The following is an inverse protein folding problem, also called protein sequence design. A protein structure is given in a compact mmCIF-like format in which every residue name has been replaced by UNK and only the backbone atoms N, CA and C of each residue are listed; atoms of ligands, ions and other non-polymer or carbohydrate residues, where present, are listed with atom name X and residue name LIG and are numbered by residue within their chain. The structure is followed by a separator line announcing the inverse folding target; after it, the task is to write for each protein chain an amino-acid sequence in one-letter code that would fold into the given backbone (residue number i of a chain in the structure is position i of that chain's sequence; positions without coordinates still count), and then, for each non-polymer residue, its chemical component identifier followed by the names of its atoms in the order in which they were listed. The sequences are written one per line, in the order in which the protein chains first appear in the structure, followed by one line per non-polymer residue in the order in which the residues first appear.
data_IF_759401206957
#
_entry.id   IF_759401206957
#
_cell.length_a   1.000
_cell.length_b   1.000
_cell.length_c   1.000
_cell.angle_alpha   90.00
_cell.angle_beta   90.00
_cell.angle_gamma   90.00
#
_symmetry.space_group_name_H-M   'P 1'
#
loop_
_entity.id
_entity.type
_entity.pdbx_description
1 polymer ?
#
# COMPACT_ATOMS: atom_id res chain seq x y z
N UNK A 1 -6.04 12.77 2.50
CA UNK A 1 -4.80 11.74 2.22
C UNK A 1 -3.24 12.33 2.52
N UNK A 2 -2.92 13.57 2.71
CA UNK A 2 -2.04 14.44 2.84
C UNK A 2 -2.17 15.00 4.21
N UNK A 3 -3.54 14.91 5.06
CA UNK A 3 -3.78 15.18 6.23
C UNK A 3 -2.60 14.45 7.57
N UNK A 4 -1.68 14.66 8.63
CA UNK A 4 -0.95 14.60 9.41
C UNK A 4 -1.42 15.12 10.80
N UNK A 5 -1.44 14.32 11.49
CA UNK A 5 -2.02 14.44 13.02
C UNK A 5 -0.85 13.85 13.64
N UNK A 6 -0.39 14.16 15.03
CA UNK A 6 0.44 13.44 15.61
C UNK A 6 0.35 12.42 16.66
N UNK A 7 -1.14 12.38 16.98
CA UNK A 7 -1.43 11.34 17.28
C UNK A 7 -1.47 9.90 16.39
N UNK A 8 -1.80 10.06 15.06
CA UNK A 8 -1.98 9.50 14.09
C UNK A 8 -1.61 9.61 12.59
N UNK A 9 -0.80 9.35 12.36
CA UNK A 9 -0.19 9.79 10.98
C UNK A 9 -0.01 8.91 10.53
N UNK A 10 -0.55 7.39 9.71
CA UNK A 10 -0.37 6.28 9.09
C UNK A 10 0.47 6.42 7.90
N UNK A 11 1.22 5.82 7.76
CA UNK A 11 1.57 5.49 5.61
C UNK A 11 0.09 4.80 5.05
N UNK A 12 -0.18 5.49 3.84
CA UNK A 12 -1.35 5.10 3.30
C UNK A 12 -0.64 3.96 2.31
N UNK A 13 -1.11 2.71 2.24
CA UNK A 13 -0.25 1.68 1.65
C UNK A 13 -1.57 0.70 0.86
N UNK A 14 -1.46 1.21 -0.09
CA UNK A 14 -2.12 0.44 -1.66
C UNK A 14 -1.96 -0.66 -2.48
N UNK A 15 -2.38 -2.00 -1.09
CA UNK A 15 -2.45 -3.43 -1.87
C UNK A 15 -3.05 -4.02 -2.84
N UNK A 16 -2.40 -5.37 -3.63
CA UNK A 16 -3.67 -6.22 -4.53
C UNK A 16 -4.18 -6.61 -3.84
N UNK A 17 -5.63 -6.90 -4.72
CA UNK A 17 -6.43 -8.38 -3.87
C UNK A 17 -5.76 -9.46 -3.79
N UNK A 18 -5.12 -9.68 -5.20
CA UNK A 18 -4.99 -10.72 -5.98
C UNK A 18 -3.76 -11.69 -5.20
N UNK A 19 -4.57 -13.05 -4.82
CA UNK A 19 -3.42 -13.83 -4.23
C UNK A 19 -2.47 -14.74 -5.34
N UNK A 20 -1.33 -14.15 -5.40
CA UNK A 20 -0.88 -14.69 -6.34
C UNK A 20 0.99 -14.40 -5.48
N UNK A 21 2.28 -15.77 -6.01
CA UNK A 21 3.38 -15.55 -6.09
C UNK A 21 3.99 -13.97 -6.78
N UNK A 22 3.84 -14.06 -8.06
CA UNK A 22 3.94 -13.29 -9.32
C UNK A 22 2.71 -12.21 -9.83
N UNK A 23 1.89 -11.63 -8.71
CA UNK A 23 1.08 -10.55 -9.22
C UNK A 23 1.72 -9.29 -10.25
N UNK A 24 1.18 -9.69 -11.11
CA UNK A 24 0.69 -8.73 -12.21
C UNK A 24 0.52 -7.72 -12.64
N UNK A 25 0.00 -6.75 -11.12
CA UNK A 25 -0.36 -5.66 -11.31
C UNK A 25 -1.56 -5.09 -11.87
N UNK A 26 -1.35 -3.34 -12.08
CA UNK A 26 -3.23 -3.29 -13.46
C UNK A 26 -3.85 -3.28 -12.68
N UNK A 27 -4.39 -3.25 -11.03
CA UNK A 27 -5.05 -3.32 -10.51
C UNK A 27 -5.63 -1.49 -10.49
N UNK A 28 -5.23 -0.82 -11.10
CA UNK A 28 -5.85 0.76 -10.99
C UNK A 28 -4.86 1.83 -9.76
N UNK A 29 -4.09 1.05 -8.90
CA UNK A 29 -2.98 2.13 -7.70
C UNK A 29 -2.62 3.00 -8.22
N UNK A 30 -1.81 3.21 -9.27
CA UNK A 30 -1.43 4.55 -10.13
C UNK A 30 -2.29 5.09 -10.90
N UNK A 31 -3.39 4.44 -11.05
CA UNK A 31 -4.54 5.60 -11.97
C UNK A 31 -4.89 6.90 -10.39
N UNK A 32 -5.31 5.80 -9.29
CA UNK A 32 -5.51 6.49 -8.03
C UNK A 32 -4.86 7.83 -7.20
N UNK A 33 -3.35 7.15 -7.45
CA UNK A 33 -2.39 7.80 -7.21
C UNK A 33 -2.25 9.27 -7.84
N UNK A 34 -2.64 9.30 -9.03
CA UNK A 34 -2.36 10.00 -9.97
C UNK A 34 -4.09 10.95 -9.82
N UNK A 35 -5.05 10.59 -9.85
CA UNK A 35 -6.43 11.02 -9.15
C UNK A 35 -5.98 12.19 -8.09
N UNK A 36 -5.05 11.85 -6.72
CA UNK A 36 -4.31 12.71 -5.68
C UNK A 36 -3.56 13.18 -6.31
N UNK A 37 -2.72 13.72 -7.19
CA UNK A 37 -1.77 14.39 -7.53
C UNK A 37 -2.54 15.43 -8.20
N UNK A 38 -3.76 15.51 -8.69
CA UNK A 38 -4.64 16.64 -9.47
C UNK A 38 -4.87 17.65 -8.13
N UNK A 39 -4.94 17.18 -7.28
CA UNK A 39 -4.98 18.34 -5.63
C UNK A 39 -3.61 18.21 -5.00
N UNK A 40 -2.90 17.23 -4.55
CA UNK A 40 -1.96 17.87 -4.17
C UNK A 40 -0.32 17.53 -4.88
N UNK A 41 0.51 18.32 -4.29
CA UNK A 41 1.79 17.82 -4.91
C UNK A 41 2.48 16.43 -4.85
N UNK A 42 2.82 15.92 -5.29
CA UNK A 42 3.66 14.53 -5.39
C UNK A 42 4.81 14.62 -5.68
N UNK A 43 5.53 13.68 -5.14
CA UNK A 43 7.48 13.23 -5.74
C UNK A 43 6.78 11.89 -5.72
N UNK A 44 7.09 10.82 -6.76
CA UNK A 44 6.94 10.01 -7.06
C UNK A 44 8.25 8.88 -7.28
N UNK A 45 8.69 8.33 -6.30
CA UNK A 45 9.79 7.69 -6.18
C UNK A 45 9.90 5.96 -6.47
N UNK A 46 10.58 5.73 -7.86
CA UNK A 46 10.65 4.14 -8.25
C UNK A 46 10.92 3.45 -7.02
N UNK A 47 9.89 2.73 -6.40
CA UNK A 47 10.29 2.06 -5.16
C UNK A 47 11.00 0.26 -5.41
N UNK A 48 10.85 -0.11 -6.70
CA UNK A 48 12.02 -0.83 -6.96
C UNK A 48 13.31 -0.71 -6.96
N UNK A 49 13.52 0.54 -7.55
CA UNK A 49 14.61 0.96 -7.85
C UNK A 49 15.66 1.46 -6.42
N UNK A 50 14.61 1.62 -5.35
CA UNK A 50 14.84 2.49 -4.48
C UNK A 50 15.85 2.09 -3.28
N UNK A 51 16.84 2.63 -2.87
CA UNK A 51 17.85 2.02 -1.71
C UNK A 51 18.06 2.98 -0.54
N UNK A 52 17.26 2.70 0.60
CA UNK A 52 17.78 3.43 1.40
C UNK A 52 19.41 4.14 2.39
N UNK A 53 20.29 3.27 1.55
CA UNK A 53 21.83 3.53 1.97
C UNK A 53 22.39 4.57 0.77
N UNK A 54 21.46 4.70 0.06
CA UNK A 54 21.99 6.12 -0.97
C UNK A 54 22.28 7.27 -0.29
N UNK A 55 23.23 8.21 -0.41
CA UNK A 55 23.08 9.37 0.09
C UNK A 55 21.85 9.96 -1.40
N UNK A 56 21.56 11.00 -0.49
CA UNK A 56 20.46 11.57 -1.08
C UNK A 56 19.25 11.28 -1.80
N UNK A 57 18.91 10.12 -1.19
CA UNK A 57 17.59 8.84 -1.89
C UNK A 57 16.51 9.75 -1.57
N UNK A 58 16.48 11.14 -0.71
CA UNK A 58 15.04 12.31 -1.15
C UNK A 58 15.46 13.14 -1.45
N UNK A 59 16.15 13.08 -2.69
CA UNK A 59 16.96 14.45 -3.29
C UNK A 59 15.82 15.68 -4.28
N UNK A 60 14.92 14.37 -5.36
CA UNK A 60 13.74 14.73 -5.37
C UNK A 60 12.44 15.63 -4.58
N UNK A 61 12.53 15.35 -2.87
CA UNK A 61 11.61 16.34 -2.55
C UNK A 61 12.33 17.36 -2.46
N UNK A 62 10.98 18.70 -2.09
CA UNK A 62 11.03 19.74 -1.61
C UNK A 62 10.28 19.99 -0.51
N UNK A 63 10.37 20.94 0.43
CA UNK A 63 9.70 21.96 1.37
C UNK A 63 8.05 21.86 1.17
N UNK A 64 7.71 22.18 -0.24
CA UNK A 64 6.38 22.17 -0.67
C UNK A 64 5.79 20.69 -1.43
N UNK A 65 6.52 19.32 -1.44
CA UNK A 65 6.17 18.83 -1.57
C UNK A 65 5.34 17.84 -0.33
N UNK A 66 3.74 17.46 -0.80
CA UNK A 66 2.55 17.20 0.31
C UNK A 66 2.69 15.96 -0.09
N UNK A 67 2.97 14.99 -0.79
CA UNK A 67 2.38 13.40 -1.16
C UNK A 67 3.99 13.10 -1.27
N UNK A 68 4.58 12.04 -0.61
CA UNK A 68 5.60 11.25 -1.28
C UNK A 68 5.46 9.67 -1.24
N UNK A 69 5.42 9.51 -2.47
CA UNK A 69 5.10 7.55 -3.30
C UNK A 69 6.10 7.40 -3.59
N UNK A 70 6.46 5.97 -2.61
CA UNK A 70 6.72 5.13 -3.32
C UNK A 70 6.32 4.47 -4.50
N UNK A 71 6.44 4.34 -5.61
CA UNK A 71 5.93 3.45 -6.34
C UNK A 71 6.43 1.85 -6.61
N UNK A 72 5.57 1.00 -6.39
CA UNK A 72 5.63 -0.30 -6.94
C UNK A 72 6.99 -0.97 -6.39
N UNK A 73 6.77 -0.52 -4.46
CA UNK A 73 7.64 -1.50 -4.14
C UNK A 73 8.22 -2.70 -4.05
N UNK A 74 9.45 -3.24 -4.17
CA UNK A 74 9.86 -4.75 -4.30
C UNK A 74 9.26 -5.33 -2.97
N UNK A 75 9.19 -6.72 -3.39
CA UNK A 75 8.93 -7.93 -2.36
C UNK A 75 9.85 -7.86 -1.14
N UNK A 76 10.53 -7.42 -0.73
CA UNK A 76 11.85 -6.84 0.57
C UNK A 76 11.87 -5.54 0.90
N UNK A 77 10.58 -4.23 0.38
CA UNK A 77 10.42 -3.43 0.91
C UNK A 77 10.79 -3.28 2.25
N UNK A 78 11.99 -2.68 3.05
CA UNK A 78 11.92 -2.55 3.96
C UNK A 78 10.91 -1.06 5.00
N UNK A 79 10.18 -1.84 5.39
CA UNK A 79 9.19 -0.31 5.80
C UNK A 79 9.25 0.37 6.81
N UNK A 80 10.03 -0.34 7.77
CA UNK A 80 10.62 -0.39 9.11
C UNK A 80 11.80 1.30 9.03
N UNK A 81 12.55 0.85 7.63
CA UNK A 81 13.19 2.77 7.53
C UNK A 81 12.19 3.27 7.32
N UNK A 82 10.77 3.38 6.72
CA UNK A 82 10.31 4.89 6.76
C UNK A 82 9.97 5.06 8.35
N UNK A 83 9.70 4.34 9.27
CA UNK A 83 9.41 4.72 10.43
C UNK A 83 9.52 6.45 10.84
N UNK A 84 10.66 6.88 10.60
CA UNK A 84 11.30 8.01 11.33
C UNK A 84 10.81 8.91 10.31
N UNK A 85 10.29 8.77 9.02
CA UNK A 85 9.83 9.89 7.95
C UNK A 85 8.29 9.83 8.09
N UNK A 86 7.61 9.09 8.75
CA UNK A 86 6.11 8.62 8.81
C UNK A 86 6.03 9.49 10.41
N UNK A 87 7.04 9.76 11.35
CA UNK A 87 6.30 10.07 12.98
C UNK A 87 6.74 11.38 13.04
N UNK A 88 8.53 11.68 12.21
CA UNK A 88 8.78 12.83 12.99
C UNK A 88 9.43 13.95 12.01
N UNK A 89 9.36 13.47 10.63
CA UNK A 89 9.54 13.89 9.55
C UNK A 89 10.75 13.90 8.75
N UNK A 90 11.25 14.50 7.67
CA UNK A 90 12.10 14.27 6.89
C UNK A 90 14.10 15.53 6.91
N UNK A 91 14.45 14.44 6.74
CA UNK A 91 15.68 15.24 6.49
C UNK A 91 16.18 15.06 4.95
N UNK A 92 16.30 16.28 4.32
CA UNK A 92 16.93 16.20 2.87
C UNK A 92 18.13 16.93 3.00
N UNK A 93 18.78 16.07 2.18
CA UNK A 93 20.73 15.92 1.71
C UNK A 93 20.22 15.90 0.25
N UNK A 94 21.15 17.24 -0.42
CA UNK A 94 21.25 17.43 -2.16
C UNK A 94 22.36 17.97 -1.93
N UNK A 95 23.20 17.18 -3.21
CA UNK A 95 24.29 17.59 -3.42
C UNK A 95 25.03 18.93 -3.80
N UNK A 96 26.16 19.11 -2.62
CA UNK A 96 26.26 21.19 -2.96
C UNK A 96 25.24 21.47 -1.70
N UNK A 97 24.61 20.77 -1.09
CA UNK A 97 23.87 22.02 -0.16
C UNK A 97 23.73 21.22 0.77
N UNK A 98 23.69 22.00 2.07
CA UNK A 98 23.33 22.31 3.68
C UNK A 98 22.18 20.95 3.41
N UNK A 99 22.08 20.33 4.61
CA UNK A 99 21.24 19.26 4.93
C UNK A 99 19.74 19.81 5.54
N UNK A 100 18.81 20.03 4.58
CA UNK A 100 17.49 20.40 5.55
C UNK A 100 16.48 19.41 6.10
N UNK A 101 16.42 19.89 7.57
CA UNK A 101 15.32 18.77 8.82
C UNK A 101 14.08 19.60 7.99
N UNK A 102 12.69 19.16 7.73
CA UNK A 102 11.63 19.23 7.23
C UNK A 102 10.89 18.44 8.54
N UNK A 103 10.31 19.54 9.66
CA UNK A 103 9.67 19.12 10.28
C UNK A 103 8.26 18.48 10.02
N UNK A 104 7.91 17.28 11.00
CA UNK A 104 6.71 16.35 11.08
C UNK A 104 5.29 17.47 10.12
N UNK A 105 5.02 18.45 10.44
CA UNK A 105 4.11 19.24 10.15
C UNK A 105 4.16 19.46 8.82
N UNK A 106 5.29 20.23 8.28
CA UNK A 106 5.82 19.79 7.03
C UNK A 106 5.96 19.03 5.90
N UNK A 107 6.21 17.98 6.24
CA UNK A 107 6.89 16.83 5.76
C UNK A 107 5.83 16.10 4.70
N UNK A 108 6.49 15.40 3.92
CA UNK A 108 5.06 14.78 3.56
C UNK A 108 4.50 13.89 3.69
N UNK A 109 3.23 13.35 3.14
CA UNK A 109 2.64 12.06 3.33
C UNK A 109 2.89 10.85 2.98
N UNK A 110 3.46 10.03 3.26
CA UNK A 110 4.08 8.93 2.67
C UNK A 110 2.72 8.21 2.48
N UNK A 111 3.45 7.83 1.13
CA UNK A 111 2.29 6.67 0.56
C UNK A 111 3.08 5.10 -0.91
N UNK A 112 2.75 4.21 -0.54
CA UNK A 112 3.35 3.22 -1.20
C UNK A 112 2.39 2.56 -1.45
N UNK A 113 2.91 2.05 -3.07
CA UNK A 113 2.15 0.85 -3.80
C UNK A 113 2.80 -0.59 -3.85
N UNK A 114 2.31 -1.55 -4.11
CA UNK A 114 2.72 -2.22 -3.80
C UNK A 114 1.70 -3.24 -4.63
N UNK A 115 2.69 -4.58 -5.06
CA UNK A 115 1.93 -5.81 -5.24
C UNK A 115 2.07 -6.72 -4.02
N UNK A 116 2.82 -6.66 -3.64
CA UNK A 116 2.81 -7.76 -2.37
C UNK A 116 2.44 -7.16 -0.88
N UNK A 117 1.83 -7.73 0.08
CA UNK A 117 1.92 -7.41 1.62
C UNK A 117 3.30 -7.21 2.00
N UNK A 118 3.38 -5.54 2.78
CA UNK A 118 4.15 -5.10 3.49
C UNK A 118 4.48 -6.27 4.69
N UNK A 119 5.73 -6.71 4.75
CA UNK A 119 6.20 -7.50 5.83
C UNK A 119 6.16 -6.45 7.33
N UNK A 120 6.39 -7.23 8.39
CA UNK A 120 6.06 -6.66 9.85
C UNK A 120 4.89 -6.57 10.38
N UNK A 121 5.08 -6.83 11.63
CA UNK A 121 3.62 -6.98 12.22
C UNK A 121 4.18 -6.48 13.73
N UNK A 122 3.10 -6.67 14.96
CA UNK A 122 2.62 -5.42 15.89
C UNK A 122 2.53 -4.57 16.11
N UNK A 123 2.47 -3.29 17.46
CA UNK A 123 1.96 -2.27 17.44
C UNK A 123 2.91 -0.97 16.99
N UNK A 124 4.23 -1.42 16.77
CA UNK A 124 4.91 -0.56 15.64
C UNK A 124 4.75 -0.12 14.65
N UNK A 125 4.10 -1.54 14.01
CA UNK A 125 3.71 -1.22 12.30
C UNK A 125 2.14 -1.11 12.06
N UNK A 126 1.07 -1.30 13.19
CA UNK A 126 -0.23 -1.39 13.04
C UNK A 126 -0.18 0.33 12.52
N UNK A 127 0.46 1.11 14.38
CA UNK A 127 0.03 2.25 14.40
C UNK A 127 0.38 3.21 13.04
N UNK A 128 1.04 2.89 11.99
CA UNK A 128 2.43 3.38 11.06
C UNK A 128 2.29 3.04 9.94
N UNK A 129 0.86 2.14 9.58
CA UNK A 129 0.17 1.54 8.22
C UNK A 129 -1.56 1.67 8.48
N UNK A 130 -1.83 2.34 7.13
CA UNK A 130 -3.13 2.52 6.96
C UNK A 130 -3.13 1.37 5.43
N UNK A 131 -4.11 1.00 5.35
CA UNK A 131 -3.78 -0.43 4.65
C UNK A 131 -5.20 -0.25 3.15
N UNK A 132 -5.04 -0.30 2.03
CA UNK A 132 -5.80 -0.43 1.37
C UNK A 132 -5.66 -1.37 0.27
N UNK A 133 -6.92 -2.57 0.11
CA UNK A 133 -6.85 -3.42 -0.82
C UNK A 133 -7.89 -2.91 -2.15
N UNK A 134 -6.44 -3.31 -3.53
CA UNK A 134 -7.55 -2.82 -4.84
C UNK A 134 -7.59 -3.86 -5.42
N UNK A 135 -9.07 -4.34 -5.85
CA UNK A 135 -9.67 -5.42 -6.74
C UNK A 135 -8.90 -5.40 -8.49
N UNK A 136 -9.07 -6.90 -8.66
CA UNK A 136 -8.87 -6.06 -10.40
C UNK A 136 -9.85 -6.45 -10.75
N UNK A 137 -10.09 -4.98 -11.11
CA UNK A 137 -11.46 -4.56 -12.05
C UNK A 137 -11.06 -4.35 -13.56
N UNK A 138 -10.03 -3.84 -13.80
CA UNK A 138 -9.42 -3.95 -15.54
C UNK A 138 -8.88 -4.90 -15.40
N UNK A 139 -8.79 -5.07 -17.30
CA UNK A 139 -8.09 -6.43 -17.46
C UNK A 139 -7.14 -6.14 -18.78
N UNK A 140 -6.66 -7.00 -19.42
CA UNK A 140 -5.76 -6.58 -21.00
C UNK A 140 -6.96 -5.69 -21.84
N UNK A 141 -8.01 -6.63 -22.01
CA UNK A 141 -8.76 -6.23 -23.24
C UNK A 141 -9.84 -5.49 -22.34
N UNK A 142 -10.21 -4.55 -21.29
CA UNK A 142 -11.13 -3.58 -20.36
C UNK A 142 -10.18 -2.64 -19.55
N UNK A 143 -9.48 -2.17 -20.32
CA UNK A 143 -9.00 -1.04 -19.52
C UNK A 143 -9.51 0.61 -19.36
N UNK A 144 -9.31 1.39 -18.51
CA UNK A 144 -10.30 2.70 -18.14
C UNK A 144 -10.47 3.48 -19.74
N UNK A 145 -9.64 3.32 -20.56
CA UNK A 145 -9.28 3.81 -22.06
C UNK A 145 -10.58 3.44 -22.35
N UNK A 146 -10.86 1.97 -22.69
CA UNK A 146 -11.87 1.09 -23.31
C UNK A 146 -13.41 1.72 -22.10
N UNK A 147 -13.27 1.84 -21.32
CA UNK A 147 -14.68 2.10 -20.17
C UNK A 147 -15.10 3.34 -20.85
N UNK A 148 -14.07 4.41 -20.75
CA UNK A 148 -14.30 6.09 -20.82
C UNK A 148 -14.35 6.39 -21.81
N UNK A 149 -13.61 5.23 -22.72
CA UNK A 149 -13.23 6.34 -24.27
C UNK A 149 -12.23 7.73 -24.37
N UNK A 150 -11.66 7.97 -23.14
CA UNK A 150 -10.83 8.90 -23.46
C UNK A 150 -9.62 8.65 -22.07
N UNK A 151 -8.99 9.16 -22.28
CA UNK A 151 -7.33 9.26 -21.30
C UNK A 151 -8.52 10.10 -19.98
N UNK A 152 -8.01 9.26 -19.20
CA UNK A 152 -8.67 9.75 -17.60
C UNK A 152 -7.95 11.07 -17.07
N UNK A 153 -8.40 12.58 -16.71
CA UNK A 153 -7.61 13.75 -16.25
C UNK A 153 -7.10 14.10 -16.97
N UNK A 154 -6.19 13.73 -18.20
CA UNK A 154 -5.95 14.88 -19.49
C UNK A 154 -6.02 15.26 -20.63
N UNK A 155 -7.80 14.52 -20.81
CA UNK A 155 -8.66 15.07 -21.87
C UNK A 155 -10.24 14.96 -20.83
N UNK A 156 -9.94 14.99 -20.20
CA UNK A 156 -11.43 15.44 -19.66
C UNK A 156 -11.74 16.91 -19.83
N UNK A 157 -12.69 17.15 -19.93
CA UNK A 157 -13.25 18.07 -20.05
C UNK A 157 -13.74 19.09 -18.96
N UNK A 158 -14.45 20.65 -18.57
CA UNK A 158 -14.40 21.24 -17.84
C UNK A 158 -15.66 20.66 -16.96
N UNK A 159 -16.27 20.11 -17.58
CA UNK A 159 -17.51 19.57 -16.56
C UNK A 159 -17.21 18.17 -15.78
N UNK A 160 -16.43 17.83 -16.25
CA UNK A 160 -15.89 16.42 -15.76
C UNK A 160 -15.13 16.22 -14.29
N UNK A 161 -14.13 17.94 -14.55
CA UNK A 161 -13.41 18.13 -13.47
C UNK A 161 -14.01 19.14 -12.48
N UNK A 162 -15.52 19.54 -12.83
CA UNK A 162 -16.41 20.03 -11.59
C UNK A 162 -17.00 18.85 -11.17
N UNK A 163 -17.34 17.38 -11.28
CA UNK A 163 -17.78 16.21 -11.16
C UNK A 163 -16.68 15.41 -10.19
N UNK A 164 -15.49 15.85 -10.75
CA UNK A 164 -14.12 15.44 -9.60
C UNK A 164 -13.91 16.22 -8.53
N UNK A 165 -14.23 17.49 -9.01
CA UNK A 165 -13.77 18.35 -7.65
C UNK A 165 -14.93 18.38 -6.62
N UNK A 166 -16.21 17.57 -7.12
CA UNK A 166 -17.23 18.27 -6.24
C UNK A 166 -16.91 16.83 -5.48
N UNK A 167 -16.80 15.31 -6.32
CA UNK A 167 -16.88 13.84 -6.02
C UNK A 167 -15.39 14.24 -4.63
N UNK A 168 -14.61 14.99 -4.83
CA UNK A 168 -13.57 14.77 -3.76
C UNK A 168 -13.89 16.10 -2.58
N UNK A 169 -14.69 16.73 -2.60
CA UNK A 169 -15.25 17.56 -1.25
C UNK A 169 -16.21 16.65 -0.86
N UNK A 170 -17.53 16.24 -1.32
CA UNK A 170 -18.25 15.20 -0.94
C UNK A 170 -17.18 13.99 0.15
N UNK A 171 -16.27 13.62 -0.51
CA UNK A 171 -15.36 12.50 0.28
C UNK A 171 -14.57 13.39 1.64
N UNK A 172 -14.72 14.21 1.04
CA UNK A 172 -13.60 15.34 2.23
C UNK A 172 -14.39 15.72 3.23
N UNK A 173 -16.03 15.70 3.16
CA UNK A 173 -16.90 16.35 4.05
C UNK A 173 -17.56 15.07 4.66
N UNK A 174 -17.28 13.75 4.09
CA UNK A 174 -17.42 12.44 4.84
C UNK A 174 -16.67 12.20 5.34
N UNK A 175 -15.01 12.57 5.37
CA UNK A 175 -13.86 12.08 6.25
C UNK A 175 -14.14 13.01 7.82
N UNK A 176 -14.47 14.27 7.22
CA UNK A 176 -15.04 14.89 8.29
C UNK A 176 -15.91 15.17 9.29
N UNK A 177 -16.90 14.34 8.96
CA UNK A 177 -17.62 14.02 9.75
C UNK A 177 -17.47 12.27 10.09
N UNK A 178 -16.85 11.70 9.57
CA UNK A 178 -16.86 9.88 10.24
C UNK A 178 -15.49 10.01 10.33
N UNK A 179 -14.95 10.90 10.25
CA UNK A 179 -12.82 10.26 10.51
C UNK A 179 -12.21 8.90 9.49
N UNK A 180 -11.25 8.10 9.47
CA UNK A 180 -10.96 6.91 8.74
C UNK A 180 -11.45 6.00 9.25
N UNK A 181 -12.34 5.51 8.36
CA UNK A 181 -12.65 4.55 8.25
C UNK A 181 -12.42 2.64 7.68
N UNK A 182 -12.12 2.25 8.96
CA UNK A 182 -10.85 1.04 8.42
C UNK A 182 -12.09 -0.34 7.20
N UNK A 183 -11.43 -0.26 6.15
CA UNK A 183 -12.07 -0.81 4.94
C UNK A 183 -11.40 -2.66 5.93
N UNK A 184 -12.52 -3.69 5.27
CA UNK A 184 -13.10 -4.84 5.14
C UNK A 184 -11.72 -5.46 4.47
N UNK A 185 -10.78 -6.39 4.64
CA UNK A 185 -9.56 -7.16 3.66
C UNK A 185 -10.65 -8.43 3.04
N UNK A 186 -10.22 -8.76 2.30
CA UNK A 186 -10.34 -9.43 1.09
C UNK A 186 -9.16 -10.52 1.57
N UNK A 187 -8.34 -10.81 0.71
CA UNK A 187 -7.32 -11.47 0.94
C UNK A 187 -5.91 -10.40 1.51
N UNK A 188 -5.85 -9.48 2.07
CA UNK A 188 -4.77 -9.26 2.29
C UNK A 188 -4.04 -10.23 3.36
N UNK A 189 -4.80 -10.85 4.90
CA UNK A 189 -4.06 -11.68 5.36
C UNK A 189 -4.02 -12.54 4.77
N UNK A 190 -4.53 -13.08 3.96
CA UNK A 190 -3.55 -14.64 3.61
C UNK A 190 -2.32 -14.26 2.54
N UNK A 191 -2.89 -12.98 2.17
CA UNK A 191 -1.11 -12.51 1.32
C UNK A 191 -0.30 -12.48 2.40
N UNK A 192 -0.79 -11.66 3.66
CA UNK A 192 0.41 -11.62 4.47
C UNK A 192 0.83 -13.16 5.27
N UNK A 193 -0.25 -14.12 5.28
CA UNK A 193 0.54 -15.16 6.12
C UNK A 193 1.03 -16.24 4.77
N UNK A 194 1.01 -16.00 3.47
CA UNK A 194 2.10 -16.63 2.33
C UNK A 194 3.11 -16.00 2.45
N UNK A 195 3.28 -14.63 2.52
CA UNK A 195 4.32 -14.22 2.59
C UNK A 195 5.67 -14.93 3.90
N UNK A 196 4.61 -14.98 4.85
CA UNK A 196 5.56 -15.38 6.42
C UNK A 196 5.90 -17.27 6.05
N UNK A 197 4.95 -17.51 5.48
CA UNK A 197 4.81 -19.12 5.31
C UNK A 197 5.61 -19.47 3.79
N UNK A 198 4.50 -20.19 2.69
CA UNK A 198 4.51 -20.23 1.41
C UNK A 198 3.23 -20.75 0.79
N UNK A 199 3.40 -20.46 -0.60
CA UNK A 199 2.12 -21.17 -0.95
C UNK A 199 1.39 -22.00 -0.70
N UNK A 200 2.28 -23.54 -0.55
CA UNK A 200 2.15 -24.55 -0.47
C UNK A 200 1.39 -24.63 0.79
N UNK A 201 1.79 -24.18 1.95
CA UNK A 201 1.48 -24.24 3.10
C UNK A 201 0.34 -23.00 3.30
N UNK A 202 -0.59 -22.77 2.57
CA UNK A 202 -1.37 -21.69 1.80
C UNK A 202 -2.38 -22.85 1.45
N UNK A 203 -2.41 -23.71 0.59
CA UNK A 203 -2.98 -24.37 -0.25
C UNK A 203 -3.10 -25.50 0.60
N UNK A 204 -2.67 -26.03 1.11
CA UNK A 204 -2.30 -26.67 2.18
C UNK A 204 -3.84 -26.85 3.22
N UNK A 205 -3.28 -25.33 3.94
CA UNK A 205 -4.15 -25.02 4.55
C UNK A 205 -5.55 -24.43 4.21
N UNK A 206 -5.79 -24.57 2.79
CA UNK A 206 -7.22 -24.86 2.57
C UNK A 206 -8.36 -23.49 2.22
N UNK A 207 -6.47 -22.34 2.29
CA UNK A 207 -7.44 -20.71 2.48
C UNK A 207 -7.10 -20.23 0.99
N UNK A 208 -6.89 -21.00 -0.21
CA UNK A 208 -6.74 -20.46 -1.40
C UNK A 208 -8.28 -21.38 -2.10
N UNK A 209 -9.03 -20.64 -2.08
CA UNK A 209 -10.49 -21.41 -2.80
C UNK A 209 -11.56 -21.69 -1.96
N UNK A 210 -11.27 -21.51 -0.56
CA UNK A 210 -12.63 -21.96 0.29
C UNK A 210 -12.78 -23.20 0.75
N UNK A 211 -12.10 -24.11 0.55
CA UNK A 211 -11.78 -25.42 0.46
C UNK A 211 -11.11 -26.04 1.48
N UNK A 212 -11.24 -25.93 2.83
CA UNK A 212 -10.82 -26.57 3.99
C UNK A 212 -9.85 -28.09 4.01
N UNK A 213 -8.97 -28.07 3.62
CA UNK A 213 -8.43 -29.46 3.22
C UNK A 213 -8.36 -30.07 4.81
N UNK A 214 -8.02 -29.67 5.51
CA UNK A 214 -7.48 -29.99 6.96
C UNK A 214 -8.29 -29.80 7.66
N UNK A 215 -8.70 -31.65 8.05
CA UNK A 215 -10.00 -31.29 9.12
C UNK A 215 -9.77 -30.88 11.02
N UNK A 216 -7.97 -30.87 11.08
CA UNK A 216 -7.63 -30.35 12.01
C UNK A 216 -7.36 -29.15 12.26
N UNK A 217 -7.16 -27.90 10.98
CA UNK A 217 -7.43 -27.03 11.26
C UNK A 217 -8.95 -26.02 11.40
N UNK A 218 -9.52 -25.37 12.43
CA UNK A 218 -10.41 -25.17 12.69
C UNK A 218 -10.25 -23.71 12.98
N UNK A 219 -11.09 -22.68 12.43
CA UNK A 219 -10.78 -21.47 12.91
C UNK A 219 -10.72 -20.93 13.91
N UNK A 220 -10.46 -19.96 14.26
CA UNK A 220 -10.28 -19.51 15.68
C UNK A 220 -9.81 -20.73 17.32
N UNK A 221 -9.24 -21.28 17.07
CA UNK A 221 -8.43 -22.34 17.38
C UNK A 221 -7.15 -22.32 17.47
N UNK A 222 -6.27 -21.83 18.53
CA UNK A 222 -5.10 -22.24 18.87
C UNK A 222 -4.10 -23.28 18.91
N UNK A 223 -3.52 -23.45 17.28
CA UNK A 223 -2.54 -24.38 17.40
C UNK A 223 -0.85 -24.17 17.26
N UNK A 224 -0.63 -25.11 18.09
CA UNK A 224 1.04 -25.05 18.20
C UNK A 224 2.01 -25.16 17.06
N UNK A 225 2.41 -23.99 16.68
CA UNK A 225 3.35 -24.21 15.36
C UNK A 225 4.04 -25.24 14.99
N UNK A 226 4.93 -26.05 16.02
CA UNK A 226 5.73 -27.37 15.95
C UNK A 226 4.38 -28.34 15.18
N UNK A 227 3.02 -28.34 15.96
CA UNK A 227 2.87 -29.81 15.78
C UNK A 227 1.98 -29.54 14.63
N UNK A 228 1.41 -28.55 13.83
CA UNK A 228 0.79 -27.67 12.58
C UNK A 228 2.35 -28.26 11.05
N UNK A 229 3.33 -27.79 11.66
CA UNK A 229 4.10 -27.83 10.25
C UNK A 229 5.06 -29.05 10.66
N UNK A 230 4.94 -30.03 11.48
CA UNK A 230 5.11 -31.78 11.44
C UNK A 230 3.79 -31.87 10.74
N UNK A 231 2.69 -31.77 10.59
CA UNK A 231 1.76 -32.38 9.82
C UNK A 231 1.98 -32.29 8.12
N UNK A 232 2.61 -30.72 8.13
CA UNK A 232 2.38 -30.23 7.00
C UNK A 232 3.74 -30.66 6.10
N UNK A 233 4.68 -31.01 6.45
CA UNK A 233 5.88 -31.56 6.27
C UNK A 233 5.36 -32.89 6.08
N UNK A 234 4.56 -34.04 6.84
CA UNK A 234 4.32 -35.33 6.80
C UNK A 234 3.47 -35.36 5.26
N UNK A 235 2.27 -34.53 5.20
CA UNK A 235 1.64 -34.62 4.25
C UNK A 235 2.49 -33.78 2.43
N UNK A 236 3.40 -33.25 2.81
CA UNK A 236 4.29 -32.80 1.81
C UNK A 236 5.98 -33.28 2.32
N UNK A 237 6.31 -34.13 1.62
CA UNK A 237 7.58 -34.55 1.70
C UNK A 237 7.81 -34.45 0.24
N UNK A 238 9.01 -33.29 0.32
CA UNK A 238 9.97 -33.23 -0.76
C UNK A 238 10.57 -34.14 -0.92
#
# INVERSE_FOLDING_TARGET
HAYKNFSYCPAVILNDEVISENPEGGTGKGLFMNAISQMKKQVVIDGKAFNFEKSFAYQLVSADTQILVFDDVKKNFDFERLFSVVTEGLTLEKKNKDAIKIPFHKSPKVSITTNYAIRGQGNSFERRKWELEFCQFYTKDFTPLVEFGKLLFSEWSQEEWCIFDNYMIENLMFYLKNGLIKSTFKNLSINKLSRESSHEFIEWCGLVNGIQKHDSLKFDQKIYKNELYLEFIQDNPD
#
